data_IF_704497579604
#
_entry.id   IF_704497579604
#
_cell.length_a   1.000
_cell.length_b   1.000
_cell.length_c   1.000
_cell.angle_alpha   90.00
_cell.angle_beta   90.00
_cell.angle_gamma   90.00
#
_symmetry.space_group_name_H-M   'P 1'
#
loop_
_entity.id
_entity.type
_entity.pdbx_description
1 polymer ?
#
# COMPACT_ATOMS: atom_id res chain seq x y z
N UNK A 1 43.99 -22.46 -38.34
CA UNK A 1 44.32 -21.32 -37.89
C UNK A 1 43.37 -19.59 -37.79
N UNK A 2 42.07 -19.73 -38.99
CA UNK A 2 42.05 -18.93 -38.87
C UNK A 2 40.63 -18.46 -37.92
N UNK A 3 39.78 -19.92 -37.60
CA UNK A 3 38.59 -19.95 -36.75
C UNK A 3 38.70 -19.37 -35.45
N UNK A 4 39.86 -19.57 -34.86
CA UNK A 4 40.21 -19.12 -33.44
C UNK A 4 40.12 -17.66 -33.45
N UNK A 5 40.79 -16.82 -33.83
CA UNK A 5 40.44 -15.38 -34.20
C UNK A 5 39.11 -14.75 -34.22
N UNK A 6 38.03 -15.96 -34.97
CA UNK A 6 36.71 -15.51 -34.93
C UNK A 6 36.13 -15.73 -33.48
N UNK A 7 36.60 -17.02 -33.13
CA UNK A 7 35.66 -17.19 -31.63
C UNK A 7 36.12 -16.17 -31.00
N UNK A 8 37.48 -15.97 -30.36
CA UNK A 8 38.16 -15.08 -29.81
C UNK A 8 37.11 -13.77 -29.77
N UNK A 9 37.07 -12.95 -30.59
CA UNK A 9 36.56 -11.75 -31.19
C UNK A 9 35.06 -11.62 -30.56
N UNK A 10 34.18 -12.99 -31.00
CA UNK A 10 32.78 -12.96 -30.73
C UNK A 10 32.66 -13.24 -29.14
N UNK A 11 33.44 -14.34 -28.49
CA UNK A 11 33.82 -14.25 -27.09
C UNK A 11 33.89 -12.78 -26.38
N UNK A 12 34.44 -11.76 -26.77
CA UNK A 12 35.26 -10.52 -26.35
C UNK A 12 34.03 -9.63 -26.77
N UNK A 13 33.22 -9.98 -28.05
CA UNK A 13 32.21 -8.83 -27.82
C UNK A 13 31.07 -8.94 -26.99
N UNK A 14 30.61 -10.59 -26.63
CA UNK A 14 29.72 -11.19 -25.69
C UNK A 14 30.23 -10.41 -24.32
N UNK A 15 31.33 -11.00 -23.72
CA UNK A 15 31.96 -9.94 -22.65
C UNK A 15 31.88 -8.92 -22.66
N UNK A 16 31.99 -8.18 -23.36
CA UNK A 16 32.01 -6.95 -23.70
C UNK A 16 30.37 -6.29 -23.52
N UNK A 17 29.68 -7.00 -24.17
CA UNK A 17 27.86 -6.55 -23.62
C UNK A 17 27.59 -6.92 -22.48
N UNK A 18 27.57 -8.55 -22.02
CA UNK A 18 27.73 -8.90 -20.51
C UNK A 18 28.27 -7.62 -19.50
N UNK A 19 29.20 -7.00 -19.63
CA UNK A 19 30.30 -6.32 -18.87
C UNK A 19 29.36 -4.59 -19.09
N UNK A 20 28.64 -4.17 -20.27
CA UNK A 20 28.22 -3.45 -20.17
C UNK A 20 26.57 -3.15 -19.95
N UNK A 21 26.24 -4.25 -20.63
CA UNK A 21 24.52 -4.21 -20.11
C UNK A 21 24.02 -4.12 -18.50
N UNK A 22 24.62 -4.26 -17.68
CA UNK A 22 23.94 -4.27 -16.48
C UNK A 22 23.91 -3.17 -15.28
N UNK A 23 24.54 -2.17 -15.99
CA UNK A 23 24.27 -0.80 -15.26
C UNK A 23 23.36 0.46 -16.00
N UNK A 24 23.17 0.31 -17.28
CA UNK A 24 22.02 1.49 -17.74
C UNK A 24 20.71 0.66 -17.98
N UNK A 25 20.41 -0.75 -17.39
CA UNK A 25 19.03 -1.27 -16.82
C UNK A 25 18.82 -0.44 -15.93
N UNK A 26 19.70 -0.90 -14.65
CA UNK A 26 19.83 -0.48 -13.09
C UNK A 26 19.55 1.38 -13.54
N UNK A 27 20.07 1.84 -13.87
CA UNK A 27 20.12 3.46 -13.87
C UNK A 27 18.78 3.67 -14.23
N UNK A 28 17.97 3.26 -14.76
CA UNK A 28 16.64 3.97 -15.46
C UNK A 28 15.48 3.82 -14.67
N UNK A 29 16.05 2.53 -13.72
CA UNK A 29 14.76 2.01 -12.81
C UNK A 29 14.89 3.05 -11.70
N UNK A 30 16.24 3.67 -10.98
CA UNK A 30 16.25 4.32 -10.06
C UNK A 30 15.42 5.68 -10.16
N UNK A 31 15.59 6.44 -11.16
CA UNK A 31 15.07 8.01 -11.66
C UNK A 31 13.45 7.75 -11.38
N UNK A 32 12.65 6.69 -11.53
CA UNK A 32 11.51 6.60 -11.50
C UNK A 32 10.80 6.38 -10.15
N UNK A 33 11.41 5.70 -9.70
CA UNK A 33 11.37 5.02 -7.97
C UNK A 33 12.04 5.30 -6.66
N UNK A 34 11.98 6.46 -6.67
CA UNK A 34 11.36 7.23 -5.19
C UNK A 34 10.52 7.17 -4.95
N UNK A 35 9.90 6.27 -4.03
CA UNK A 35 9.35 6.29 -3.28
C UNK A 35 8.49 6.85 -2.10
N UNK A 36 10.03 7.28 -1.68
CA UNK A 36 9.76 8.31 -0.59
C UNK A 36 9.35 9.63 -0.76
N UNK A 37 9.40 10.12 -2.40
CA UNK A 37 8.25 11.48 -2.22
C UNK A 37 6.91 11.52 -2.43
N UNK A 38 6.54 10.25 -2.00
CA UNK A 38 5.20 10.39 -1.35
C UNK A 38 5.11 9.60 -0.28
N UNK A 39 5.71 8.13 -0.15
CA UNK A 39 5.05 7.52 0.80
C UNK A 39 6.41 7.50 1.51
N UNK A 40 6.02 8.76 3.10
CA UNK A 40 7.05 8.18 4.07
C UNK A 40 7.32 7.12 4.30
N UNK A 41 8.61 7.16 5.20
CA UNK A 41 9.28 5.81 5.69
C UNK A 41 9.74 5.92 6.87
N UNK A 42 9.30 7.22 7.44
CA UNK A 42 9.39 7.75 8.71
C UNK A 42 8.55 8.91 9.53
N UNK A 43 8.05 8.83 10.55
CA UNK A 43 6.87 9.38 11.40
C UNK A 43 5.86 9.36 10.59
N UNK A 44 4.76 9.44 10.91
CA UNK A 44 3.12 10.26 10.36
C UNK A 44 3.36 11.05 9.44
N UNK A 45 2.80 10.92 7.97
CA UNK A 45 3.07 11.70 6.54
C UNK A 45 2.44 13.04 7.03
N UNK A 46 2.93 13.93 7.27
CA UNK A 46 2.42 15.11 6.94
C UNK A 46 0.71 15.61 6.50
N UNK A 47 0.04 16.74 6.93
CA UNK A 47 -1.13 16.91 7.02
C UNK A 47 -1.19 16.92 4.72
N UNK A 48 -0.23 17.60 4.01
CA UNK A 48 -0.39 17.82 3.12
C UNK A 48 0.07 16.65 2.34
N UNK A 49 0.77 15.38 3.19
CA UNK A 49 0.90 14.10 2.30
C UNK A 49 -0.43 13.20 3.13
N UNK A 50 -1.40 13.87 3.75
CA UNK A 50 -2.82 12.57 4.23
C UNK A 50 -3.55 12.16 3.23
N UNK A 51 -3.06 12.17 1.33
CA UNK A 51 -3.35 10.99 0.93
C UNK A 51 -2.69 10.04 0.12
N UNK A 52 -1.25 9.71 0.71
CA UNK A 52 -0.54 8.38 0.70
C UNK A 52 -0.92 7.59 1.67
N UNK A 53 -0.90 6.39 1.66
CA UNK A 53 -0.98 5.72 2.45
C UNK A 53 0.35 5.48 3.27
N UNK A 54 0.61 5.16 4.56
CA UNK A 54 1.01 4.87 5.48
C UNK A 54 1.81 3.28 4.67
N UNK A 55 2.92 2.63 4.12
CA UNK A 55 3.59 1.35 3.75
C UNK A 55 4.09 0.40 5.16
N UNK A 56 4.73 1.06 5.52
CA UNK A 56 5.54 0.74 6.92
C UNK A 56 4.74 -0.41 7.39
N UNK A 57 5.75 -1.43 7.48
CA UNK A 57 5.42 -2.77 8.99
C UNK A 57 3.67 -3.48 8.20
N UNK A 58 3.35 -2.98 7.16
CA UNK A 58 2.37 -3.84 6.51
C UNK A 58 3.09 -4.85 6.20
N UNK A 59 2.18 -6.19 5.96
CA UNK A 59 2.46 -7.45 5.23
C UNK A 59 2.78 -7.11 3.84
N UNK A 60 4.26 -7.92 3.30
CA UNK A 60 4.42 -7.98 1.59
C UNK A 60 3.95 -8.08 1.06
N UNK A 61 3.19 -9.37 1.48
CA UNK A 61 1.66 -9.79 0.55
C UNK A 61 1.21 -8.79 0.19
N UNK A 62 0.15 -8.28 1.29
CA UNK A 62 -0.76 -7.16 1.37
C UNK A 62 -0.46 -6.07 0.15
N UNK A 63 1.27 -5.41 0.60
CA UNK A 63 1.49 -4.53 -0.80
C UNK A 63 1.93 -4.89 -1.85
N UNK A 64 2.28 -6.24 -2.38
CA UNK A 64 2.55 -6.61 -3.15
C UNK A 64 0.78 -6.58 -3.83
N UNK A 65 0.01 -7.51 -3.62
CA UNK A 65 -1.07 -7.44 -3.52
C UNK A 65 -1.71 -6.12 -4.12
N UNK A 66 -1.62 -4.98 -3.49
CA UNK A 66 -2.06 -3.64 -4.02
C UNK A 66 -1.33 -3.27 -5.20
N UNK A 67 0.13 -3.39 -5.15
CA UNK A 67 0.64 -3.38 -6.35
C UNK A 67 0.18 -4.16 -7.84
N UNK A 68 -0.39 -4.95 -7.66
CA UNK A 68 -0.54 -5.93 -8.36
C UNK A 68 -1.75 -5.90 -9.09
N UNK A 69 -2.84 -4.96 -8.08
CA UNK A 69 -4.26 -4.32 -8.50
C UNK A 69 -4.37 -3.21 -9.10
N UNK A 70 -3.26 -2.09 -8.55
CA UNK A 70 -2.87 -1.30 -9.50
C UNK A 70 -2.18 -1.52 -11.24
N UNK A 71 -1.57 -2.24 -11.45
CA UNK A 71 -1.47 -2.94 -12.33
C UNK A 71 -2.26 -3.43 -13.27
N UNK A 72 -3.51 -4.26 -12.66
CA UNK A 72 -4.47 -4.79 -13.51
C UNK A 72 -5.48 -4.64 -13.49
N UNK A 73 -5.41 -2.87 -13.25
CA UNK A 73 -7.06 -2.33 -13.14
C UNK A 73 -7.70 -2.95 -12.01
N UNK A 74 -7.32 -3.45 -10.87
CA UNK A 74 -8.86 -4.16 -9.73
C UNK A 74 -8.21 -2.75 -8.81
N UNK A 75 -7.29 -1.57 -9.05
CA UNK A 75 -7.58 -0.75 -8.48
C UNK A 75 -6.62 0.57 -9.02
N UNK A 76 -7.46 1.32 -9.40
CA UNK A 76 -7.49 2.51 -9.92
C UNK A 76 -6.79 3.99 -9.38
N UNK A 77 -5.64 4.39 -9.75
CA UNK A 77 -4.77 5.26 -9.55
C UNK A 77 -3.81 5.97 -10.69
N UNK A 78 -3.69 6.93 -11.59
CA UNK A 78 -3.16 6.90 -12.49
C UNK A 78 -1.77 6.96 -12.05
N UNK A 79 -0.86 7.84 -11.52
CA UNK A 79 0.45 7.92 -10.86
C UNK A 79 1.09 6.06 -10.07
N UNK A 80 -0.09 5.50 -9.23
CA UNK A 80 0.45 4.10 -8.91
C UNK A 80 0.13 3.04 -10.20
N UNK A 81 -0.88 2.88 -11.22
CA UNK A 81 -0.63 2.16 -11.91
C UNK A 81 0.53 2.26 -13.06
N UNK A 82 1.20 3.36 -12.85
CA UNK A 82 2.27 4.02 -13.65
C UNK A 82 3.39 3.28 -12.97
N UNK A 83 3.46 3.44 -11.89
CA UNK A 83 4.75 2.92 -10.84
C UNK A 83 4.37 1.71 -10.57
N UNK A 84 3.22 0.80 -10.84
CA UNK A 84 3.20 -0.61 -10.17
C UNK A 84 3.57 -1.25 -11.54
N UNK A 85 3.10 -0.87 -12.62
CA UNK A 85 3.66 -1.25 -14.42
C UNK A 85 5.35 -1.01 -14.00
N UNK A 86 5.78 0.03 -14.35
CA UNK A 86 7.56 0.57 -14.06
C UNK A 86 8.31 -0.54 -13.43
N UNK A 87 7.38 -0.97 -12.19
CA UNK A 87 8.01 -1.55 -11.35
C UNK A 87 8.12 -3.25 -11.79
N UNK A 88 7.09 -3.90 -12.26
CA UNK A 88 7.56 -4.85 -12.62
C UNK A 88 7.26 -5.99 -12.10
N UNK A 89 9.03 -6.82 -12.28
CA UNK A 89 8.94 -8.20 -11.31
C UNK A 89 10.07 -7.32 -9.82
N UNK A 90 10.12 -5.98 -9.76
CA UNK A 90 10.80 -5.60 -8.92
C UNK A 90 9.52 -5.22 -7.76
N UNK A 91 8.38 -4.96 -8.02
CA UNK A 91 7.03 -5.04 -6.93
C UNK A 91 7.55 -5.93 -5.77
N UNK A 92 7.88 -7.20 -5.86
CA UNK A 92 7.73 -7.83 -4.43
C UNK A 92 9.06 -7.60 -3.87
N UNK A 93 10.01 -6.78 -4.50
CA UNK A 93 10.96 -6.61 -3.71
C UNK A 93 10.82 -5.49 -2.99
N UNK A 94 9.73 -4.07 -3.80
CA UNK A 94 10.07 -3.29 -3.13
C UNK A 94 8.58 -3.17 -2.00
N UNK A 95 7.80 -4.15 -2.04
CA UNK A 95 7.13 -4.95 -1.12
C UNK A 95 7.70 -5.25 0.07
N UNK A 96 8.53 -5.74 -0.38
CA UNK A 96 9.43 -6.31 1.10
C UNK A 96 10.25 -4.80 1.91
N UNK A 97 11.02 -4.13 1.40
CA UNK A 97 11.74 -3.04 1.45
C UNK A 97 10.59 -2.34 2.70
N UNK A 98 9.77 -2.00 2.44
CA UNK A 98 8.51 -1.81 3.22
C UNK A 98 8.12 -2.33 4.45
N UNK A 99 7.47 -3.54 4.30
CA UNK A 99 7.10 -4.74 5.22
C UNK A 99 8.35 -5.14 6.23
N UNK A 100 9.63 -4.64 6.02
CA UNK A 100 10.90 -5.06 7.39
C UNK A 100 11.08 -3.40 7.66
N UNK A 101 10.13 -1.73 7.21
CA UNK A 101 10.83 -0.88 7.78
C UNK A 101 10.02 -0.79 8.89
N UNK A 102 10.12 -0.51 9.85
CA UNK A 102 9.07 -0.19 11.42
C UNK A 102 7.95 0.27 11.14
N UNK A 103 6.73 0.00 11.58
CA UNK A 103 5.52 0.09 11.75
C UNK A 103 5.62 1.72 12.29
N UNK A 104 4.80 2.53 12.06
CA UNK A 104 4.46 3.73 12.73
C UNK A 104 3.96 3.74 13.57
N UNK A 105 4.26 4.35 14.66
CA UNK A 105 3.56 3.70 16.29
C UNK A 105 2.63 4.79 16.07
N UNK A 106 1.26 3.72 16.65
CA UNK A 106 -0.22 4.16 16.64
C UNK A 106 -0.48 4.96 17.85
N UNK A 107 -1.27 5.51 18.72
CA UNK A 107 -1.72 6.11 19.97
C UNK A 107 -3.09 5.56 19.92
N UNK A 108 -3.32 5.30 21.22
CA UNK A 108 -4.50 5.35 21.86
C UNK A 108 -5.80 6.34 20.55
N UNK A 109 -6.69 5.27 20.10
CA UNK A 109 -7.77 6.70 19.40
C UNK A 109 -8.82 7.16 20.24
N UNK A 110 -9.04 8.82 19.49
CA UNK A 110 -9.86 9.86 20.02
C UNK A 110 -10.84 9.68 20.07
N UNK A 111 -11.28 9.77 21.33
CA UNK A 111 -12.84 9.23 21.76
C UNK A 111 -13.04 7.67 21.71
N UNK A 112 -14.76 7.88 21.75
CA UNK A 112 -15.78 6.61 21.86
C UNK A 112 -16.06 6.19 20.13
N UNK A 113 -15.14 4.69 20.56
CA UNK A 113 -15.70 3.93 18.87
C UNK A 113 -17.28 4.53 17.71
N UNK A 114 -17.55 4.82 17.10
CA UNK A 114 -18.63 4.13 16.55
C UNK A 114 -19.11 3.00 16.36
N UNK A 115 -20.39 2.74 16.69
CA UNK A 115 -20.67 1.58 16.92
C UNK A 115 -20.48 0.59 15.88
N UNK A 116 -20.43 0.74 14.97
CA UNK A 116 -20.01 0.36 13.28
C UNK A 116 -18.57 -0.21 13.40
N UNK A 117 -18.12 0.13 14.19
CA UNK A 117 -16.82 -0.27 14.65
C UNK A 117 -16.97 -1.54 15.78
N UNK A 118 -17.77 -1.11 16.56
CA UNK A 118 -17.73 -2.18 17.69
C UNK A 118 -18.46 -3.34 17.45
N UNK A 119 -19.92 -2.81 17.21
CA UNK A 119 -20.77 -3.93 17.54
C UNK A 119 -21.62 -3.91 16.18
N UNK A 120 -21.28 -3.24 15.04
CA UNK A 120 -21.64 -3.51 13.35
C UNK A 120 -23.27 -3.21 13.58
N UNK A 121 -23.94 -3.33 12.28
CA UNK A 121 -24.79 -3.47 11.92
C UNK A 121 -25.75 -4.43 11.14
N UNK A 122 -25.81 -5.31 12.10
CA UNK A 122 -26.40 -6.99 11.60
C UNK A 122 -27.60 -6.16 10.79
N UNK A 123 -28.54 -5.67 10.57
CA UNK A 123 -29.59 -5.44 10.00
C UNK A 123 -29.21 -5.59 8.28
N UNK A 124 -28.46 -4.32 8.17
CA UNK A 124 -27.90 -4.16 6.87
C UNK A 124 -26.52 -5.13 6.23
N UNK A 125 -26.47 -5.86 7.26
CA UNK A 125 -25.66 -7.11 6.81
C UNK A 125 -23.84 -6.38 6.95
N UNK A 126 -23.60 -5.47 8.29
CA UNK A 126 -22.53 -4.93 8.49
C UNK A 126 -22.13 -5.58 10.04
N UNK A 127 -21.27 -6.56 9.59
CA UNK A 127 -20.60 -6.85 11.05
C UNK A 127 -19.38 -5.97 11.68
N UNK A 128 -19.22 -6.13 12.89
CA UNK A 128 -18.23 -4.99 13.32
C UNK A 128 -16.81 -4.72 12.83
N UNK A 129 -16.41 -3.59 12.34
CA UNK A 129 -15.04 -3.73 11.27
C UNK A 129 -14.11 -3.93 12.18
N UNK A 130 -14.14 -4.06 13.53
CA UNK A 130 -12.86 -4.62 14.48
C UNK A 130 -13.02 -6.09 14.56
N UNK A 131 -13.54 -6.82 14.08
CA UNK A 131 -13.85 -8.18 13.68
C UNK A 131 -13.12 -8.52 12.98
N UNK A 132 -12.08 -7.85 11.49
CA UNK A 132 -11.47 -8.45 10.66
C UNK A 132 -10.62 -7.33 10.84
N UNK A 133 -10.69 -6.08 11.18
CA UNK A 133 -9.31 -4.91 11.40
C UNK A 133 -8.58 -4.58 13.00
N UNK A 134 -8.82 -5.18 13.70
CA UNK A 134 -8.91 -5.05 15.05
C UNK A 134 -9.15 -3.55 15.84
N UNK A 135 -9.04 -3.66 17.03
CA UNK A 135 -9.09 -2.26 17.68
C UNK A 135 -7.71 -1.84 18.32
N UNK A 136 -7.27 -2.91 18.11
CA UNK A 136 -5.51 -2.64 18.45
C UNK A 136 -4.61 -2.92 17.37
N UNK A 137 -3.67 -2.76 17.83
CA UNK A 137 -2.34 -2.36 16.57
C UNK A 137 -1.49 -3.46 16.86
N UNK A 138 -1.32 -4.64 17.74
CA UNK A 138 -1.15 -5.99 17.64
C UNK A 138 -2.37 -6.92 16.95
N UNK A 139 -1.79 -6.99 15.38
CA UNK A 139 -2.56 -8.35 14.86
C UNK A 139 -1.57 -8.48 13.88
N UNK A 140 -0.24 -9.62 14.66
CA UNK A 140 0.42 -10.45 13.99
C UNK A 140 -0.55 -11.40 13.49
N UNK A 141 -1.58 -11.83 12.85
CA UNK A 141 -2.42 -12.72 11.93
C UNK A 141 -3.72 -11.80 11.69
N UNK A 142 -3.48 -11.12 10.79
CA UNK A 142 -4.85 -10.73 10.26
C UNK A 142 -5.62 -11.27 8.87
N UNK A 143 -6.85 -11.25 8.87
CA UNK A 143 -8.01 -11.55 8.06
C UNK A 143 -8.08 -10.36 6.93
N UNK A 144 -7.09 -9.15 7.46
CA UNK A 144 -7.52 -8.09 6.54
C UNK A 144 -6.27 -7.17 6.82
N UNK A 145 -5.77 -5.71 6.28
CA UNK A 145 -4.84 -4.33 6.99
C UNK A 145 -5.31 -3.26 7.92
N UNK A 146 -4.16 -3.58 8.78
CA UNK A 146 -4.41 -2.25 9.71
C UNK A 146 -5.06 -1.27 9.52
N UNK A 147 -5.79 -0.30 9.93
CA UNK A 147 -6.53 0.79 9.14
C UNK A 147 -5.80 1.85 10.45
N UNK A 148 -5.62 1.78 11.55
CA UNK A 148 -4.70 2.37 12.82
C UNK A 148 -3.43 3.42 12.36
N UNK A 149 -3.28 4.13 11.79
CA UNK A 149 -2.64 5.18 11.88
C UNK A 149 -2.19 5.59 10.50
N UNK A 150 -3.20 5.64 9.51
CA UNK A 150 -3.26 5.71 8.52
C UNK A 150 -4.33 6.77 8.20
N UNK A 151 -4.05 7.79 7.24
CA UNK A 151 -4.78 9.08 6.86
C UNK A 151 -5.97 8.97 6.70
N UNK A 152 -6.79 9.96 7.45
CA UNK A 152 -7.91 10.19 7.38
C UNK A 152 -8.46 10.16 5.76
N UNK A 153 -7.91 11.07 5.18
CA UNK A 153 -8.27 11.63 3.56
C UNK A 153 -8.24 10.08 2.74
N UNK A 154 -7.42 8.97 3.15
CA UNK A 154 -6.72 8.00 2.52
C UNK A 154 -7.91 7.10 3.03
N UNK A 155 -8.66 7.02 4.34
CA UNK A 155 -9.06 6.13 4.67
C UNK A 155 -10.21 5.77 3.62
N UNK A 156 -10.95 7.16 3.88
CA UNK A 156 -12.19 7.72 3.39
C UNK A 156 -12.40 7.66 1.53
N UNK A 157 -11.32 7.89 0.74
CA UNK A 157 -11.24 7.80 -0.45
C UNK A 157 -11.49 6.21 -0.98
N UNK A 158 -10.61 5.67 -0.11
CA UNK A 158 -10.83 3.50 -0.18
C UNK A 158 -11.98 3.33 -0.06
N UNK A 159 -12.47 3.62 1.27
CA UNK A 159 -14.66 3.26 1.47
C UNK A 159 -15.16 3.67 -0.09
N UNK A 160 -14.80 4.44 -0.08
CA UNK A 160 -15.83 5.15 -1.53
C UNK A 160 -15.14 4.57 -2.90
N UNK A 161 -13.93 4.07 -2.83
CA UNK A 161 -13.59 3.50 -4.06
C UNK A 161 -14.19 2.12 -3.78
N UNK A 162 -14.35 1.60 -3.09
CA UNK A 162 -14.77 -0.02 -2.73
C UNK A 162 -15.85 0.08 -2.96
N UNK A 163 -16.72 0.95 -2.67
CA UNK A 163 -18.12 1.52 -2.72
C UNK A 163 -18.54 1.76 -4.29
N UNK A 164 -18.03 2.48 -5.03
CA UNK A 164 -17.90 2.54 -6.53
C UNK A 164 -17.87 1.48 -7.35
N UNK A 165 -16.91 1.07 -7.17
CA UNK A 165 -16.24 -0.11 -7.58
C UNK A 165 -15.04 0.18 -8.58
N UNK A 166 -14.25 1.28 -8.28
CA UNK A 166 -12.82 1.53 -8.14
C UNK A 166 -11.48 0.76 -8.02
N UNK A 167 -11.99 0.42 -6.68
CA UNK A 167 -11.50 -0.78 -6.26
C UNK A 167 -11.78 -1.81 -5.97
N UNK A 168 -11.55 -2.98 -6.62
CA UNK A 168 -11.55 -4.41 -6.37
C UNK A 168 -10.59 -5.28 -6.10
N UNK A 169 -9.22 -5.03 -5.37
CA UNK A 169 -8.50 -5.17 -4.94
C UNK A 169 -8.60 -6.36 -3.66
N UNK A 170 -10.00 -6.17 -2.85
CA UNK A 170 -10.63 -6.91 -1.67
C UNK A 170 -11.00 -8.42 -1.87
N UNK A 171 -10.51 -9.59 -0.98
CA UNK A 171 -10.49 -10.58 -0.90
C UNK A 171 -12.02 -11.23 -1.42
N UNK A 172 -12.46 -11.62 -2.27
CA UNK A 172 -14.09 -12.09 -2.15
C UNK A 172 -14.78 -11.19 -1.86
N UNK A 173 -14.85 -10.15 -2.87
CA UNK A 173 -15.87 -8.91 -2.80
C UNK A 173 -16.53 -8.19 -1.45
N UNK A 174 -15.63 -8.78 -0.48
CA UNK A 174 -15.97 -8.27 1.05
C UNK A 174 -15.50 -6.94 1.09
N UNK A 175 -15.01 -6.03 1.17
CA UNK A 175 -14.78 -4.86 1.00
C UNK A 175 -16.03 -3.68 0.43
N UNK A 176 -16.18 -4.41 -0.78
CA UNK A 176 -17.33 -3.85 -2.06
C UNK A 176 -18.70 -4.40 -1.13
N UNK A 177 -18.71 -5.23 -0.45
CA UNK A 177 -19.83 -5.80 0.04
C UNK A 177 -20.11 -4.79 1.10
N UNK A 178 -19.57 -4.15 2.17
CA UNK A 178 -19.23 -3.50 3.43
C UNK A 178 -19.86 -1.85 2.57
N UNK A 179 -18.65 -1.57 2.27
CA UNK A 179 -18.40 -0.14 1.27
C UNK A 179 -19.86 0.48 0.89
N UNK A 180 -20.50 -0.44 -0.06
CA UNK A 180 -22.05 -0.21 -0.81
C UNK A 180 -23.02 0.22 0.14
N UNK A 181 -23.19 -0.45 1.25
CA UNK A 181 -24.04 0.00 2.72
C UNK A 181 -23.56 1.13 3.64
N UNK A 182 -22.84 1.61 3.42
CA UNK A 182 -22.02 2.64 3.79
C UNK A 182 -23.03 4.13 3.43
N UNK A 183 -23.48 5.03 4.03
CA UNK A 183 -23.33 6.25 4.12
C UNK A 183 -22.31 7.19 3.89
N UNK A 184 -22.08 8.07 3.51
CA UNK A 184 -21.14 9.36 3.47
C UNK A 184 -20.90 9.81 4.63
N UNK A 185 -21.60 9.66 6.05
CA UNK A 185 -21.18 10.50 7.25
C UNK A 185 -20.41 9.20 7.90
N UNK A 186 -20.94 7.99 7.92
CA UNK A 186 -20.14 6.32 8.38
C UNK A 186 -19.10 6.55 7.84
N UNK A 187 -19.17 6.93 6.60
CA UNK A 187 -17.43 6.76 5.83
C UNK A 187 -16.69 7.75 6.73
N UNK A 188 -17.09 8.95 6.30
CA UNK A 188 -16.39 10.30 7.08
C UNK A 188 -16.15 9.73 8.71
N UNK A 189 -17.10 9.46 9.10
CA UNK A 189 -17.16 8.73 10.82
C UNK A 189 -15.36 7.60 11.14
N UNK A 190 -15.28 6.46 10.10
CA UNK A 190 -15.18 5.21 10.51
C UNK A 190 -13.56 5.56 10.28
N UNK A 191 -13.47 6.81 9.11
CA UNK A 191 -11.97 7.31 8.60
C UNK A 191 -11.33 8.27 9.69
N UNK A 192 -12.50 8.75 10.56
CA UNK A 192 -11.71 9.74 11.51
C UNK A 192 -11.13 9.36 12.55
N UNK A 193 -12.39 8.30 13.23
CA UNK A 193 -11.60 7.15 14.15
C UNK A 193 -10.55 6.64 14.04
N UNK A 194 -10.31 5.63 12.90
CA UNK A 194 -9.08 5.01 12.43
C UNK A 194 -7.84 5.76 12.38
N UNK A 195 -7.88 7.42 12.29
CA UNK A 195 -6.74 8.22 11.63
C UNK A 195 -6.49 8.78 13.21
N UNK A 196 -7.23 8.83 14.12
CA UNK A 196 -6.94 9.72 15.59
C UNK A 196 -6.15 9.16 16.22
N UNK A 197 -5.58 7.80 15.76
CA UNK A 197 -4.68 6.38 16.58
C UNK A 197 -2.99 7.02 16.13
N UNK A 198 -2.99 8.62 15.62
CA UNK A 198 -1.31 8.93 15.42
C UNK A 198 -0.90 9.63 16.34
N UNK A 199 0.63 9.40 16.63
CA UNK A 199 1.44 10.31 17.35
C UNK A 199 1.66 11.05 16.47
N UNK A 200 1.58 12.63 16.75
CA UNK A 200 1.87 13.82 16.42
C UNK A 200 3.15 13.94 16.35
N UNK A 201 4.36 14.54 15.31
CA UNK A 201 6.05 14.59 16.06
C UNK A 201 5.86 16.04 16.91
N UNK A 202 5.80 15.56 18.11
CA UNK A 202 6.46 16.54 19.05
C UNK A 202 8.09 17.24 18.16
N UNK A 203 7.11 18.75 17.21
CA UNK A 203 8.48 19.65 16.76
C UNK A 203 8.96 19.90 18.15
N UNK A 204 10.59 19.61 18.75
CA UNK A 204 11.35 20.45 19.73
C UNK A 204 11.92 21.34 18.58
#
# INVERSE_FOLDING_TARGET
MRHWKIILAVALLIALVLILWPERARAQSNAILDCTTCHVTSGPPPEEAALYPVLNGKPSRYIERQLWAYREDYREHPQMSATATALGEGAAAAARLYADLPPIRVTEPEGEAPALITEGDWERGLAPCSMCHGLEEDMRAQLAPLLHGQPRSYLAHELRAYADGTRRSDPMGRMRAYASRLTESEIGELAAWYASSREGVDVE
#
